data_IF_686746859119
#
_entry.id   IF_686746859119
#
_cell.length_a   1.000
_cell.length_b   1.000
_cell.length_c   1.000
_cell.angle_alpha   90.00
_cell.angle_beta   90.00
_cell.angle_gamma   90.00
#
_symmetry.space_group_name_H-M   'P 1'
#
loop_
_entity.id
_entity.type
_entity.pdbx_description
1 polymer ?
#
# COMPACT_ATOMS: atom_id res chain seq x y z
N UNK A 1 7.91 -10.36 -18.41
CA UNK A 1 7.04 -9.34 -18.68
C UNK A 1 6.60 -8.64 -17.12
N UNK A 2 6.59 -6.79 -17.42
CA UNK A 2 6.38 -6.11 -15.90
C UNK A 2 5.02 -5.91 -16.27
N UNK A 3 4.24 -6.18 -14.88
CA UNK A 3 2.96 -6.10 -14.11
C UNK A 3 2.57 -4.84 -14.10
N UNK A 4 1.68 -4.19 -14.84
CA UNK A 4 1.08 -3.04 -14.16
C UNK A 4 -0.14 -2.52 -13.73
N UNK A 5 -0.36 -3.56 -13.32
CA UNK A 5 -1.34 -3.26 -11.66
C UNK A 5 -0.66 -2.30 -10.72
N UNK A 6 -1.96 -1.46 -10.38
CA UNK A 6 -1.32 -0.08 -9.12
C UNK A 6 -1.12 1.12 -9.73
N UNK A 7 -1.12 2.40 -9.20
CA UNK A 7 -1.49 3.42 -9.73
C UNK A 7 0.24 4.15 -10.02
N UNK A 8 1.10 3.57 -9.74
CA UNK A 8 2.52 3.92 -9.78
C UNK A 8 3.25 2.97 -10.48
N UNK A 9 2.34 2.19 -11.05
CA UNK A 9 3.68 0.91 -12.08
C UNK A 9 4.03 1.26 -13.18
N UNK A 10 3.77 2.09 -13.91
CA UNK A 10 4.22 2.74 -15.02
C UNK A 10 5.85 3.80 -14.77
N UNK A 11 5.85 4.12 -13.31
CA UNK A 11 7.24 4.81 -12.64
C UNK A 11 8.02 3.90 -12.34
N UNK A 12 9.00 4.09 -11.98
CA UNK A 12 10.35 3.38 -11.33
C UNK A 12 9.84 2.78 -9.51
N UNK A 13 10.34 1.94 -9.24
CA UNK A 13 9.86 1.00 -8.28
C UNK A 13 10.12 2.50 -6.71
N UNK A 14 8.89 2.90 -6.12
CA UNK A 14 9.53 3.48 -5.03
C UNK A 14 10.11 3.33 -4.19
N UNK A 15 11.06 4.21 -3.45
CA UNK A 15 11.63 4.30 -2.36
C UNK A 15 10.71 4.03 -1.13
N UNK A 16 11.67 3.45 -0.04
CA UNK A 16 10.97 3.54 1.45
C UNK A 16 10.30 5.29 1.82
N UNK A 17 11.28 6.23 1.06
CA UNK A 17 10.94 7.34 1.84
C UNK A 17 9.92 8.33 0.45
N UNK A 18 9.91 7.59 -0.08
CA UNK A 18 8.31 7.77 -1.24
C UNK A 18 6.82 6.91 -0.84
N UNK A 19 7.36 5.96 -0.50
CA UNK A 19 6.47 4.85 -0.11
C UNK A 19 5.80 5.58 1.30
N UNK A 20 6.48 6.47 2.50
CA UNK A 20 6.29 6.98 3.92
C UNK A 20 5.65 8.10 3.40
N UNK A 21 6.15 8.99 2.44
CA UNK A 21 5.14 10.22 1.96
C UNK A 21 3.48 10.01 1.44
N UNK A 22 3.50 8.57 0.60
CA UNK A 22 2.18 8.09 0.44
C UNK A 22 1.38 7.72 1.64
N UNK A 23 1.78 6.71 3.01
CA UNK A 23 1.42 6.91 3.83
C UNK A 23 0.42 8.23 4.83
N UNK A 24 1.56 9.16 4.72
CA UNK A 24 1.40 10.51 5.11
C UNK A 24 0.36 11.03 4.69
N UNK A 25 0.61 11.19 3.29
CA UNK A 25 -0.90 11.39 2.14
C UNK A 25 -1.88 10.69 3.18
N UNK A 26 -2.41 9.67 3.00
CA UNK A 26 -3.65 9.11 3.29
C UNK A 26 -3.87 9.06 5.21
N UNK A 27 -2.71 9.38 6.20
CA UNK A 27 -3.05 9.82 7.13
C UNK A 27 -3.44 10.83 7.78
N UNK A 28 -3.27 12.37 6.76
CA UNK A 28 -3.63 13.17 6.72
C UNK A 28 -4.99 13.47 6.05
N UNK A 29 -5.62 12.53 5.14
CA UNK A 29 -6.76 12.66 4.44
C UNK A 29 -8.00 11.60 5.83
N UNK A 30 -7.36 11.07 6.84
CA UNK A 30 -7.68 9.78 7.25
C UNK A 30 -8.02 8.71 7.17
N UNK A 31 -7.44 8.33 5.95
CA UNK A 31 -7.87 7.14 5.11
C UNK A 31 -7.35 5.52 6.35
N UNK A 32 -7.53 4.71 6.23
CA UNK A 32 -7.17 3.58 7.11
C UNK A 32 -6.06 2.91 5.58
N UNK A 33 -4.79 2.53 6.59
CA UNK A 33 -4.15 1.81 5.48
C UNK A 33 -4.15 0.02 5.76
N UNK A 34 -3.81 -0.59 4.72
CA UNK A 34 -3.48 -2.32 4.79
C UNK A 34 -2.49 -2.63 3.70
N UNK A 35 -1.85 -3.61 4.32
CA UNK A 35 -0.99 -4.31 2.99
C UNK A 35 -1.72 -5.67 2.49
N UNK A 36 -1.47 -6.07 0.90
CA UNK A 36 -2.14 -6.86 0.20
C UNK A 36 -0.94 -7.67 0.03
N UNK A 37 -1.14 -8.81 -0.42
CA UNK A 37 -0.34 -9.54 -1.36
C UNK A 37 -0.61 -10.52 -1.84
N UNK A 38 -0.29 -10.92 -3.17
CA UNK A 38 -0.82 -12.31 -4.14
C UNK A 38 0.32 -12.64 -4.67
N UNK A 39 0.72 -14.55 -5.04
CA UNK A 39 1.41 -14.87 -5.84
C UNK A 39 0.88 -15.03 -7.13
N UNK A 40 -0.83 -15.21 -7.28
CA UNK A 40 -1.32 -14.66 -8.57
C UNK A 40 -1.82 -13.59 -9.37
N UNK A 41 -1.56 -12.91 -9.97
CA UNK A 41 -1.75 -11.47 -10.35
C UNK A 41 -2.42 -11.15 -10.95
N UNK A 42 -2.95 -12.61 -11.42
CA UNK A 42 -4.34 -12.44 -12.45
C UNK A 42 -5.18 -11.27 -12.59
N UNK A 43 -5.60 -10.30 -13.37
CA UNK A 43 -6.46 -8.88 -13.90
C UNK A 43 -7.82 -9.03 -13.23
N UNK A 44 -7.89 -10.08 -12.67
CA UNK A 44 -9.62 -10.22 -12.22
C UNK A 44 -9.32 -10.78 -10.53
N UNK A 45 -8.49 -11.16 -10.28
CA UNK A 45 -8.52 -11.82 -9.08
C UNK A 45 -8.19 -10.52 -8.30
N UNK A 46 -9.27 -10.09 -7.17
CA UNK A 46 -9.94 -9.13 -6.88
C UNK A 46 -9.80 -9.14 -5.46
N UNK A 47 -9.15 -10.53 -4.79
CA UNK A 47 -8.81 -10.30 -3.08
C UNK A 47 -7.62 -10.97 -3.03
N UNK A 48 -6.89 -10.23 -2.60
CA UNK A 48 -5.22 -10.54 -2.33
C UNK A 48 -5.29 -11.12 -0.86
N UNK A 49 -4.47 -11.67 -0.24
CA UNK A 49 -4.04 -12.31 1.34
C UNK A 49 -3.91 -10.54 1.93
N UNK A 50 -4.50 -10.43 2.93
CA UNK A 50 -4.56 -9.52 4.21
C UNK A 50 -3.48 -9.28 5.31
N UNK A 51 -2.26 -8.27 5.14
CA UNK A 51 -1.04 -8.99 6.09
C UNK A 51 -1.66 -8.22 7.09
N UNK A 52 -1.91 -8.85 8.64
CA UNK A 52 -2.49 -8.49 9.61
C UNK A 52 -4.06 -7.89 9.37
N UNK A 53 -4.12 -6.65 10.63
CA UNK A 53 -5.22 -5.53 10.77
C UNK A 53 -4.92 -4.39 9.72
N UNK A 54 -6.19 -3.64 9.55
CA UNK A 54 -5.47 -2.40 9.10
C UNK A 54 -4.99 -1.27 9.67
N UNK A 55 -4.35 -0.42 9.18
CA UNK A 55 -4.20 0.84 10.29
C UNK A 55 -5.45 1.79 10.52
N UNK A 56 -5.21 1.57 11.92
CA UNK A 56 -6.81 2.28 12.69
C UNK A 56 -6.25 3.31 13.49
N UNK A 57 -5.86 4.82 13.60
CA UNK A 57 -5.43 5.46 14.53
C UNK A 57 -4.18 4.81 14.82
N UNK A 58 -3.07 5.03 13.75
CA UNK A 58 -1.40 5.51 14.95
C UNK A 58 -1.32 6.46 14.69
N UNK A 59 -1.42 7.21 16.14
CA UNK A 59 -1.01 7.99 16.58
C UNK A 59 0.74 7.37 16.36
N UNK A 60 1.72 8.19 16.03
CA UNK A 60 3.32 7.60 15.95
C UNK A 60 3.17 7.66 17.37
N UNK A 61 3.53 6.17 17.81
CA UNK A 61 4.09 5.56 19.09
C UNK A 61 5.86 5.59 18.91
N UNK A 62 6.39 6.46 18.08
CA UNK A 62 7.67 6.72 18.24
C UNK A 62 8.50 7.67 19.18
N UNK A 63 8.14 7.35 20.48
CA UNK A 63 8.98 8.36 21.28
C UNK A 63 10.32 7.06 21.55
#
# INVERSE_FOLDING_TARGET
>A
MRIAQGAFSCLPDLTGAEIALQIDYCRRNGWPVSVEFTDDPHPRDTYWEVWGPKMVDVEDGSS
#
